data_IF_350438361657
#
_entry.id   IF_350438361657
#
_cell.length_a   1.000
_cell.length_b   1.000
_cell.length_c   1.000
_cell.angle_alpha   90.00
_cell.angle_beta   90.00
_cell.angle_gamma   90.00
#
_symmetry.space_group_name_H-M   'P 1'
#
loop_
_entity.id
_entity.type
_entity.pdbx_description
1 polymer ?
#
# COMPACT_ATOMS: atom_id res chain seq x y z
N UNK A 1 3.02 -7.12 -15.66
CA UNK A 1 1.69 -6.28 -15.19
C UNK A 1 1.39 -5.51 -14.47
N UNK A 2 0.86 -4.51 -14.28
CA UNK A 2 0.23 -3.47 -13.32
C UNK A 2 -0.51 -3.62 -12.25
N UNK A 3 -0.79 -3.61 -11.29
CA UNK A 3 -1.34 -4.44 -9.53
C UNK A 3 -1.68 -3.27 -8.79
N UNK A 4 -2.69 -2.39 -8.58
CA UNK A 4 -3.31 -1.72 -7.21
C UNK A 4 -3.53 -2.72 -5.93
N UNK A 5 -2.66 -2.67 -5.09
CA UNK A 5 -2.74 -3.06 -3.57
C UNK A 5 -4.00 -2.05 -3.14
N UNK A 6 -4.74 -2.64 -2.44
CA UNK A 6 -5.83 -1.90 -1.19
C UNK A 6 -5.43 -2.71 -0.10
N UNK A 7 -4.94 -2.19 0.39
CA UNK A 7 -4.56 -2.50 1.79
C UNK A 7 -4.32 -1.23 2.66
N UNK A 8 -5.34 -0.61 3.29
CA UNK A 8 -5.35 0.56 3.64
C UNK A 8 -4.83 -0.02 5.15
N UNK A 9 -4.96 0.32 6.05
CA UNK A 9 -4.73 -0.60 7.76
C UNK A 9 -4.69 -1.82 8.19
N UNK A 10 -4.44 -2.29 9.39
CA UNK A 10 -3.57 -1.05 9.99
C UNK A 10 -2.19 -1.63 9.85
N UNK A 11 -1.61 -1.29 10.80
CA UNK A 11 0.60 -0.92 10.69
C UNK A 11 0.88 -2.59 10.68
N UNK A 12 0.13 -3.53 11.32
CA UNK A 12 0.66 -4.87 11.32
C UNK A 12 -0.26 -5.76 9.78
N UNK A 13 -1.24 -5.08 8.87
CA UNK A 13 -1.85 -5.67 8.20
C UNK A 13 -0.96 -5.19 7.03
N UNK A 14 -0.44 -3.73 6.67
CA UNK A 14 0.61 -2.92 5.68
C UNK A 14 2.12 -3.75 5.98
N UNK A 15 3.14 -4.16 6.95
CA UNK A 15 3.70 -5.14 7.29
C UNK A 15 4.02 -6.61 6.68
N UNK A 16 2.55 -7.49 7.27
CA UNK A 16 2.54 -8.58 6.61
C UNK A 16 2.25 -8.71 5.32
N UNK A 17 1.77 -7.68 4.52
CA UNK A 17 1.87 -7.78 3.04
C UNK A 17 3.02 -7.61 2.08
N UNK A 18 4.21 -7.29 2.90
CA UNK A 18 5.22 -7.04 1.84
C UNK A 18 5.90 -8.51 1.56
N UNK A 19 5.98 -10.04 2.38
CA UNK A 19 6.00 -10.75 1.96
C UNK A 19 5.30 -11.68 0.21
N UNK A 20 3.85 -11.44 0.34
CA UNK A 20 3.44 -11.63 -1.13
C UNK A 20 3.39 -10.74 -2.26
N UNK A 21 4.00 -9.72 -1.89
CA UNK A 21 4.94 -8.95 -2.82
C UNK A 21 6.26 -9.31 -3.45
N UNK A 22 6.89 -9.95 -2.54
CA UNK A 22 8.33 -10.46 -2.93
C UNK A 22 7.99 -11.98 -3.84
N UNK A 23 7.09 -12.55 -2.93
CA UNK A 23 6.44 -13.55 -3.66
C UNK A 23 6.27 -13.14 -4.98
N UNK A 24 5.47 -12.19 -5.37
CA UNK A 24 5.18 -11.97 -6.75
C UNK A 24 6.12 -11.40 -7.52
N UNK A 25 7.06 -10.50 -7.27
CA UNK A 25 8.61 -9.98 -8.01
C UNK A 25 9.31 -11.44 -8.41
N UNK A 26 9.12 -12.21 -7.34
CA UNK A 26 10.09 -13.45 -7.51
C UNK A 26 9.41 -14.50 -8.87
N UNK A 27 8.33 -14.44 -8.66
CA UNK A 27 7.34 -15.24 -9.57
C UNK A 27 7.33 -14.51 -10.82
N UNK A 28 7.05 -13.06 -11.09
CA UNK A 28 6.69 -12.41 -12.59
C UNK A 28 7.37 -11.09 -12.27
N UNK A 29 8.61 -11.17 -12.94
CA UNK A 29 9.87 -10.11 -12.66
C UNK A 29 9.30 -8.66 -13.78
N UNK A 30 7.98 -9.06 -14.50
CA UNK A 30 7.53 -7.67 -14.67
C UNK A 30 6.06 -7.35 -14.17
N UNK A 31 5.96 -7.12 -13.03
CA UNK A 31 5.01 -7.12 -12.23
C UNK A 31 5.59 -5.75 -11.27
N UNK A 32 4.25 -4.87 -11.46
CA UNK A 32 4.71 -3.52 -11.02
C UNK A 32 3.46 -3.23 -9.90
N UNK A 33 3.66 -2.44 -8.84
CA UNK A 33 2.78 -2.38 -7.50
C UNK A 33 2.49 -0.84 -7.37
N UNK A 34 1.38 -0.40 -7.98
CA UNK A 34 0.88 0.61 -6.75
C UNK A 34 0.41 0.18 -5.59
N UNK A 35 0.32 1.13 -4.49
CA UNK A 35 -0.51 0.87 -3.08
C UNK A 35 -1.68 1.76 -2.84
N UNK A 36 -3.07 1.35 -2.55
CA UNK A 36 -4.38 2.29 -1.79
C UNK A 36 -3.45 2.83 -0.29
N UNK A 37 -3.38 2.85 0.57
CA UNK A 37 -3.18 3.34 1.58
C UNK A 37 -3.23 4.65 2.98
N UNK A 38 -3.81 3.99 3.78
CA UNK A 38 -3.70 5.58 5.16
C UNK A 38 -2.84 6.28 5.21
N UNK A 39 -2.78 7.49 5.52
CA UNK A 39 -1.27 8.18 5.18
C UNK A 39 -0.64 8.27 6.42
N UNK A 40 -1.35 7.74 7.23
CA UNK A 40 -0.02 7.67 8.65
C UNK A 40 0.62 6.37 8.21
N UNK A 41 0.54 5.35 7.26
CA UNK A 41 0.83 4.32 7.01
C UNK A 41 2.40 4.14 5.78
N UNK A 42 1.76 5.05 4.86
CA UNK A 42 2.62 5.53 3.45
C UNK A 42 4.09 5.39 3.77
N UNK A 43 4.42 5.91 4.75
CA UNK A 43 5.70 5.78 5.17
C UNK A 43 6.45 4.04 4.98
N UNK A 44 5.76 3.35 5.86
CA UNK A 44 6.07 2.16 5.96
C UNK A 44 5.96 1.67 4.20
N UNK A 45 4.83 1.54 3.91
CA UNK A 45 4.67 1.56 2.48
C UNK A 45 5.75 1.40 1.33
N UNK A 46 6.39 3.19 1.70
CA UNK A 46 8.06 3.30 1.15
C UNK A 46 9.11 2.15 1.06
N UNK A 47 8.85 1.80 2.32
CA UNK A 47 10.37 0.78 2.69
C UNK A 47 10.62 -0.41 1.62
N UNK A 48 9.29 -0.72 0.72
CA UNK A 48 9.76 -1.89 -0.11
C UNK A 48 9.63 -1.31 -1.57
N UNK A 49 10.58 -1.92 -2.20
CA UNK A 49 11.52 -0.83 -3.26
C UNK A 49 10.66 -1.62 -4.43
N UNK A 50 9.46 -2.54 -4.37
CA UNK A 50 8.87 -2.61 -5.29
C UNK A 50 7.53 -1.92 -5.81
N UNK A 51 7.06 -0.96 -4.58
CA UNK A 51 6.55 -0.03 -4.40
C UNK A 51 6.40 0.89 -5.64
N UNK A 52 6.14 1.83 -6.63
CA UNK A 52 5.92 2.69 -7.60
C UNK A 52 5.43 4.27 -7.20
N UNK A 53 4.09 4.03 -7.18
CA UNK A 53 3.59 5.02 -6.52
C UNK A 53 2.28 4.76 -5.21
N UNK A 54 2.06 5.59 -4.20
CA UNK A 54 1.59 5.19 -3.07
C UNK A 54 -0.04 6.24 -3.30
N UNK A 55 -0.65 5.99 -3.13
CA UNK A 55 -1.97 6.63 -3.22
C UNK A 55 -2.57 6.77 -1.43
N UNK A 56 -2.22 7.92 -0.94
CA UNK A 56 -3.43 8.31 0.70
C UNK A 56 -4.67 8.34 -0.24
N UNK A 57 -4.93 7.89 1.14
CA UNK A 57 -6.59 8.36 1.46
C UNK A 57 -6.45 8.21 3.53
N UNK A 58 -7.49 9.15 3.75
CA UNK A 58 -7.27 9.44 5.30
C UNK A 58 -9.05 9.08 5.70
N UNK A 59 -9.51 7.87 5.34
CA UNK A 59 -10.99 7.37 5.55
C UNK A 59 -11.21 7.18 7.10
N UNK A 60 -9.74 7.24 8.05
CA UNK A 60 -10.42 7.46 9.24
C UNK A 60 -10.79 9.54 9.47
N UNK A 61 -9.71 10.35 8.79
CA UNK A 61 -10.17 11.38 9.26
C UNK A 61 -11.18 11.82 8.63
N UNK A 62 -11.57 11.40 7.27
CA UNK A 62 -13.21 11.56 6.49
C UNK A 62 -14.59 11.48 6.72
N UNK A 63 -14.70 10.08 7.51
CA UNK A 63 -15.57 9.81 8.50
C UNK A 63 -15.84 10.66 10.04
N UNK A 64 -14.81 11.29 10.06
CA UNK A 64 -15.02 12.48 11.32
C UNK A 64 -15.58 13.78 10.66
N UNK A 65 -14.48 13.58 9.42
CA UNK A 65 -15.33 15.45 8.86
C UNK A 65 -14.74 15.01 7.32
N UNK A 66 -15.74 15.80 6.38
CA UNK A 66 -15.70 14.92 5.43
C UNK A 66 -14.43 16.03 4.81
N UNK A 67 -15.19 17.07 4.80
CA UNK A 67 -14.89 18.64 4.02
C UNK A 67 -13.72 19.26 5.41
N UNK A 68 -13.54 18.85 6.28
CA UNK A 68 -12.17 19.51 7.29
C UNK A 68 -10.81 19.62 6.91
#
# INVERSE_FOLDING_TARGET
MKVLIVKTSSMGDVIHTFPALEDACRARPDIAFDWCVEEAFAGIVALHPAIGTIHTVAIRRWRKSLFD
#
